data_IF_518559619978
#
_entry.id   IF_518559619978
#
_cell.length_a   1.000
_cell.length_b   1.000
_cell.length_c   1.000
_cell.angle_alpha   90.00
_cell.angle_beta   90.00
_cell.angle_gamma   90.00
#
_symmetry.space_group_name_H-M   'P 1'
#
loop_
_entity.id
_entity.type
_entity.pdbx_description
1 polymer ?
2 polymer ?
3 water ?
#
# COMPACT_ATOMS: atom_id res chain seq x y z
N UNK A 1 19.29 1.71 -14.14
CA UNK A 1 18.93 0.43 -14.75
C UNK A 1 19.03 -0.70 -13.74
N UNK A 2 19.36 -0.35 -12.49
CA UNK A 2 19.41 -1.34 -11.42
C UNK A 2 18.00 -1.71 -11.02
N UNK A 3 17.72 -3.01 -10.93
CA UNK A 3 16.42 -3.51 -10.52
C UNK A 3 16.61 -4.74 -9.65
N UNK A 4 15.78 -4.84 -8.62
CA UNK A 4 15.65 -6.05 -7.81
C UNK A 4 14.23 -6.56 -7.96
N UNK A 5 14.08 -7.73 -8.54
CA UNK A 5 12.76 -8.27 -8.87
C UNK A 5 12.46 -9.44 -7.95
N UNK A 6 11.45 -9.26 -7.10
CA UNK A 6 11.11 -10.30 -6.14
C UNK A 6 10.02 -11.21 -6.68
N UNK A 7 9.96 -12.40 -6.11
CA UNK A 7 8.89 -13.35 -6.42
C UNK A 7 7.55 -12.82 -5.90
N UNK A 8 6.47 -13.46 -6.37
CA UNK A 8 5.13 -12.99 -6.13
C UNK A 8 4.61 -13.34 -4.75
N UNK A 9 3.39 -12.88 -4.47
CA UNK A 9 2.79 -13.10 -3.14
C UNK A 9 2.52 -14.57 -2.89
N UNK A 10 2.47 -14.94 -1.61
CA UNK A 10 2.31 -16.34 -1.25
C UNK A 10 1.37 -16.50 -0.07
N UNK A 11 0.47 -17.48 -0.16
CA UNK A 11 -0.29 -17.98 0.96
C UNK A 11 0.40 -19.25 1.45
N UNK A 12 0.61 -19.35 2.75
CA UNK A 12 1.23 -20.53 3.33
C UNK A 12 0.45 -20.96 4.56
N UNK A 13 0.34 -22.29 4.75
CA UNK A 13 -0.28 -22.80 5.96
C UNK A 13 0.68 -22.66 7.14
N UNK A 14 0.15 -22.47 8.35
CA UNK A 14 1.02 -22.50 9.53
C UNK A 14 1.83 -23.79 9.55
N UNK A 15 3.12 -23.67 9.91
CA UNK A 15 4.01 -24.80 9.93
C UNK A 15 4.77 -25.04 8.64
N UNK A 16 4.36 -24.42 7.54
CA UNK A 16 5.03 -24.59 6.26
C UNK A 16 6.26 -23.68 6.19
N UNK A 17 6.88 -23.64 5.02
CA UNK A 17 8.01 -22.76 4.76
C UNK A 17 7.78 -22.10 3.41
N UNK A 18 8.50 -21.00 3.16
CA UNK A 18 8.43 -20.30 1.88
C UNK A 18 9.82 -19.80 1.55
N UNK A 19 10.18 -19.87 0.26
CA UNK A 19 11.46 -19.36 -0.20
C UNK A 19 11.18 -18.22 -1.17
N UNK A 20 11.57 -17.01 -0.79
CA UNK A 20 11.35 -15.79 -1.56
C UNK A 20 12.60 -15.51 -2.37
N UNK A 21 12.44 -15.13 -3.64
CA UNK A 21 13.58 -14.81 -4.50
C UNK A 21 13.66 -13.32 -4.78
N UNK A 22 14.86 -12.89 -5.13
CA UNK A 22 15.18 -11.49 -5.37
C UNK A 22 16.26 -11.49 -6.45
N UNK A 23 15.86 -11.24 -7.70
CA UNK A 23 16.77 -11.31 -8.83
C UNK A 23 17.34 -9.94 -9.13
N UNK A 24 18.67 -9.84 -9.19
CA UNK A 24 19.34 -8.58 -9.49
C UNK A 24 19.58 -8.43 -10.98
N UNK A 25 19.31 -7.23 -11.49
CA UNK A 25 19.64 -6.89 -12.87
C UNK A 25 20.19 -5.48 -12.92
N UNK A 26 20.97 -5.20 -13.96
CA UNK A 26 21.60 -3.90 -14.14
C UNK A 26 22.84 -3.68 -13.31
N UNK A 27 23.27 -4.68 -12.55
CA UNK A 27 24.51 -4.67 -11.79
C UNK A 27 24.83 -6.10 -11.46
N UNK A 28 26.05 -6.34 -10.99
CA UNK A 28 26.43 -7.68 -10.56
C UNK A 28 26.12 -7.84 -9.08
N UNK A 29 25.33 -8.86 -8.77
CA UNK A 29 24.86 -9.04 -7.39
C UNK A 29 26.03 -9.19 -6.43
N UNK A 30 27.16 -9.72 -6.89
CA UNK A 30 28.31 -9.96 -6.03
C UNK A 30 29.09 -8.69 -5.69
N UNK A 31 28.77 -7.56 -6.30
CA UNK A 31 29.45 -6.30 -6.00
C UNK A 31 28.86 -5.56 -4.81
N UNK A 32 27.74 -6.02 -4.25
CA UNK A 32 27.04 -5.34 -3.17
C UNK A 32 26.51 -6.37 -2.18
N UNK A 33 26.35 -5.96 -0.91
CA UNK A 33 25.59 -6.77 0.03
C UNK A 33 24.13 -6.87 -0.43
N UNK A 34 23.45 -7.91 0.03
CA UNK A 34 22.00 -7.98 -0.06
C UNK A 34 21.42 -8.06 1.34
N UNK A 35 20.43 -7.22 1.62
CA UNK A 35 19.72 -7.18 2.89
C UNK A 35 18.31 -7.67 2.69
N UNK A 36 17.70 -8.15 3.78
CA UNK A 36 16.29 -8.47 3.81
C UNK A 36 15.63 -7.79 5.01
N UNK A 37 14.44 -7.24 4.79
CA UNK A 37 13.68 -6.55 5.82
C UNK A 37 12.24 -7.00 5.81
N UNK A 38 11.60 -6.90 6.97
CA UNK A 38 10.22 -7.31 7.20
C UNK A 38 9.39 -6.11 7.63
N UNK A 39 8.19 -5.98 7.06
CA UNK A 39 7.22 -5.00 7.57
C UNK A 39 5.88 -5.69 7.80
N UNK A 40 5.50 -5.81 9.07
CA UNK A 40 4.18 -6.31 9.45
C UNK A 40 3.21 -5.15 9.54
N UNK A 41 1.96 -5.41 9.20
CA UNK A 41 0.92 -4.39 9.25
C UNK A 41 0.92 -3.73 10.62
N UNK A 42 1.03 -2.40 10.63
CA UNK A 42 0.97 -1.66 11.87
C UNK A 42 2.16 -1.85 12.79
N UNK A 43 3.31 -2.27 12.27
CA UNK A 43 4.52 -2.40 13.06
C UNK A 43 5.65 -1.64 12.36
N UNK A 44 6.80 -1.57 13.03
CA UNK A 44 7.97 -0.91 12.49
C UNK A 44 8.77 -1.87 11.63
N UNK A 45 9.50 -1.32 10.66
CA UNK A 45 10.37 -2.12 9.82
C UNK A 45 11.40 -2.84 10.67
N UNK A 46 11.73 -4.08 10.29
CA UNK A 46 12.74 -4.86 10.99
C UNK A 46 13.74 -5.42 9.99
N UNK A 47 15.03 -5.34 10.33
CA UNK A 47 16.07 -5.91 9.48
C UNK A 47 16.29 -7.36 9.87
N UNK A 48 16.22 -8.25 8.88
CA UNK A 48 16.37 -9.68 9.10
C UNK A 48 17.84 -10.09 9.10
N UNK A 49 18.60 -9.59 8.13
CA UNK A 49 20.00 -9.95 8.01
C UNK A 49 20.53 -9.55 6.66
N UNK A 50 21.81 -9.88 6.44
CA UNK A 50 22.45 -9.60 5.17
C UNK A 50 23.28 -10.80 4.74
N UNK A 51 23.69 -10.77 3.48
CA UNK A 51 24.52 -11.79 2.87
C UNK A 51 25.50 -11.11 1.92
N UNK A 52 26.75 -11.55 1.97
CA UNK A 52 27.76 -11.20 0.97
C UNK A 52 27.58 -12.17 -0.20
N UNK A 53 27.04 -11.73 -1.33
CA UNK A 53 26.75 -12.68 -2.40
C UNK A 53 27.99 -13.25 -3.05
N UNK A 54 29.14 -12.59 -2.91
CA UNK A 54 30.35 -13.06 -3.56
C UNK A 54 30.88 -14.33 -2.90
N UNK A 55 30.91 -14.37 -1.57
CA UNK A 55 31.47 -15.50 -0.86
C UNK A 55 30.54 -16.14 0.15
N UNK A 56 29.35 -15.57 0.38
CA UNK A 56 28.29 -16.27 1.07
C UNK A 56 28.18 -16.02 2.56
N UNK A 57 29.05 -15.21 3.16
CA UNK A 57 28.92 -14.92 4.58
C UNK A 57 27.64 -14.19 4.89
N UNK A 58 27.07 -14.48 6.08
CA UNK A 58 25.79 -13.91 6.49
C UNK A 58 25.88 -13.34 7.90
N UNK A 59 25.08 -12.31 8.14
CA UNK A 59 24.80 -11.80 9.48
C UNK A 59 23.30 -11.78 9.68
N UNK A 60 22.83 -12.34 10.79
CA UNK A 60 21.41 -12.36 11.11
C UNK A 60 21.11 -11.51 12.33
N UNK A 61 19.99 -10.80 12.29
CA UNK A 61 19.37 -10.32 13.50
C UNK A 61 18.98 -11.52 14.35
N UNK A 62 19.42 -11.53 15.61
CA UNK A 62 19.17 -12.67 16.49
C UNK A 62 17.69 -13.03 16.56
N UNK A 63 16.81 -12.03 16.41
CA UNK A 63 15.38 -12.28 16.42
C UNK A 63 14.93 -13.21 15.31
N UNK A 64 15.73 -13.35 14.24
CA UNK A 64 15.37 -14.17 13.10
C UNK A 64 16.24 -15.40 12.95
N UNK A 65 17.18 -15.64 13.85
CA UNK A 65 17.96 -16.87 13.77
C UNK A 65 17.03 -18.06 13.97
N UNK A 66 17.14 -19.06 13.10
CA UNK A 66 16.23 -20.18 13.10
C UNK A 66 14.95 -19.96 12.33
N UNK A 67 14.63 -18.70 12.00
CA UNK A 67 13.46 -18.35 11.20
C UNK A 67 13.79 -18.11 9.74
N UNK A 68 14.89 -17.42 9.46
CA UNK A 68 15.26 -17.04 8.11
C UNK A 68 16.61 -17.64 7.75
N UNK A 69 16.75 -18.08 6.51
CA UNK A 69 18.04 -18.52 5.96
C UNK A 69 18.26 -17.78 4.65
N UNK A 70 19.38 -17.06 4.54
CA UNK A 70 19.72 -16.30 3.35
C UNK A 70 20.73 -17.09 2.53
N UNK A 71 20.48 -17.18 1.22
CA UNK A 71 21.42 -17.79 0.28
C UNK A 71 21.47 -16.95 -0.98
N UNK A 72 22.44 -17.24 -1.83
CA UNK A 72 22.50 -16.64 -3.17
C UNK A 72 22.87 -17.71 -4.17
N UNK A 73 22.26 -17.65 -5.35
CA UNK A 73 22.68 -18.40 -6.53
C UNK A 73 23.40 -17.39 -7.42
N UNK A 74 24.74 -17.44 -7.41
CA UNK A 74 25.50 -16.49 -8.21
C UNK A 74 25.23 -16.67 -9.69
N UNK A 75 25.08 -17.91 -10.16
CA UNK A 75 24.91 -18.16 -11.59
C UNK A 75 23.69 -17.44 -12.14
N UNK A 76 22.62 -17.36 -11.35
CA UNK A 76 21.39 -16.71 -11.78
C UNK A 76 21.19 -15.32 -11.19
N UNK A 77 22.20 -14.79 -10.49
CA UNK A 77 22.11 -13.45 -9.90
C UNK A 77 20.88 -13.31 -9.01
N UNK A 78 20.56 -14.36 -8.25
CA UNK A 78 19.35 -14.37 -7.45
C UNK A 78 19.66 -14.62 -5.97
N UNK A 79 19.19 -13.72 -5.13
CA UNK A 79 19.23 -13.92 -3.68
C UNK A 79 17.93 -14.56 -3.23
N UNK A 80 18.04 -15.42 -2.21
CA UNK A 80 16.88 -16.13 -1.68
C UNK A 80 16.80 -15.93 -0.16
N UNK A 81 15.58 -15.87 0.35
CA UNK A 81 15.33 -15.96 1.78
C UNK A 81 14.30 -17.04 2.02
N UNK A 82 14.69 -18.06 2.79
CA UNK A 82 13.77 -19.08 3.21
C UNK A 82 13.26 -18.76 4.61
N UNK A 83 11.94 -18.71 4.77
CA UNK A 83 11.29 -18.52 6.06
C UNK A 83 10.69 -19.85 6.47
N UNK A 84 11.06 -20.33 7.65
CA UNK A 84 10.70 -21.66 8.11
C UNK A 84 9.68 -21.59 9.24
N UNK A 85 9.00 -22.72 9.48
CA UNK A 85 8.13 -22.86 10.65
C UNK A 85 7.13 -21.71 10.75
N UNK A 86 6.43 -21.46 9.65
CA UNK A 86 5.66 -20.23 9.53
C UNK A 86 4.50 -20.18 10.53
N UNK A 87 4.31 -18.99 11.10
CA UNK A 87 3.14 -18.70 11.93
C UNK A 87 2.52 -17.39 11.47
N UNK A 88 1.37 -17.04 12.05
CA UNK A 88 0.73 -15.79 11.69
C UNK A 88 1.63 -14.58 11.98
N UNK A 89 2.58 -14.71 12.90
CA UNK A 89 3.51 -13.63 13.17
C UNK A 89 4.42 -13.36 11.99
N UNK A 90 4.51 -14.29 11.05
CA UNK A 90 5.33 -14.12 9.85
C UNK A 90 4.57 -13.50 8.69
N UNK A 91 3.26 -13.28 8.82
CA UNK A 91 2.52 -12.58 7.78
C UNK A 91 3.02 -11.15 7.69
N UNK A 92 3.51 -10.74 6.51
CA UNK A 92 4.18 -9.46 6.39
C UNK A 92 4.53 -9.25 4.93
N UNK A 93 5.06 -8.07 4.63
CA UNK A 93 5.69 -7.80 3.34
C UNK A 93 7.19 -7.79 3.56
N UNK A 94 7.91 -8.56 2.76
CA UNK A 94 9.35 -8.71 2.90
C UNK A 94 10.02 -8.07 1.69
N UNK A 95 11.06 -7.27 1.92
CA UNK A 95 11.84 -6.70 0.84
C UNK A 95 13.27 -7.17 0.89
N UNK A 96 13.86 -7.34 -0.28
CA UNK A 96 15.31 -7.35 -0.41
C UNK A 96 15.76 -5.94 -0.79
N UNK A 97 16.99 -5.59 -0.43
CA UNK A 97 17.53 -4.29 -0.76
C UNK A 97 19.06 -4.37 -0.70
N UNK A 98 19.71 -3.76 -1.68
CA UNK A 98 21.17 -3.82 -1.73
C UNK A 98 21.81 -2.68 -0.94
N UNK A 99 23.05 -2.91 -0.53
CA UNK A 99 23.88 -1.88 0.09
C UNK A 99 25.34 -2.22 -0.21
N UNK A 100 26.26 -1.34 0.19
CA UNK A 100 27.65 -1.54 -0.20
C UNK A 100 28.22 -2.81 0.43
N UNK A 101 29.14 -3.43 -0.29
CA UNK A 101 29.75 -4.66 0.18
C UNK A 101 30.66 -4.43 1.39
N UNK A 102 31.48 -3.39 1.35
CA UNK A 102 32.48 -3.16 2.38
C UNK A 102 32.22 -1.91 3.23
N UNK A 103 31.15 -1.18 2.97
CA UNK A 103 30.93 0.07 3.67
C UNK A 103 29.61 0.15 4.41
N UNK A 104 28.95 1.29 4.32
CA UNK A 104 27.72 1.49 5.07
C UNK A 104 26.59 0.65 4.49
N UNK A 105 25.51 0.56 5.24
CA UNK A 105 24.34 -0.21 4.86
C UNK A 105 23.16 0.70 4.53
N UNK A 106 23.42 1.83 3.90
CA UNK A 106 22.35 2.61 3.30
C UNK A 106 21.81 1.83 2.10
N UNK A 107 20.54 1.49 2.14
CA UNK A 107 19.96 0.59 1.13
C UNK A 107 19.46 1.43 -0.03
N UNK A 108 20.21 1.44 -1.13
CA UNK A 108 19.95 2.40 -2.20
C UNK A 108 18.99 1.87 -3.25
N UNK A 109 18.80 0.56 -3.36
CA UNK A 109 17.86 0.00 -4.30
C UNK A 109 17.14 -1.16 -3.62
N UNK A 110 15.81 -1.11 -3.67
CA UNK A 110 14.93 -2.06 -2.99
C UNK A 110 14.13 -2.85 -4.01
N UNK A 111 13.91 -4.13 -3.71
CA UNK A 111 12.92 -4.89 -4.44
C UNK A 111 11.52 -4.34 -4.21
N UNK A 112 10.55 -4.87 -4.97
CA UNK A 112 9.19 -4.35 -4.89
C UNK A 112 8.40 -4.91 -3.72
N UNK A 113 8.96 -5.86 -2.98
CA UNK A 113 8.30 -6.50 -1.85
C UNK A 113 7.54 -7.74 -2.25
N UNK A 114 7.44 -8.66 -1.28
CA UNK A 114 6.70 -9.91 -1.43
C UNK A 114 5.80 -10.05 -0.22
N UNK A 115 4.50 -10.14 -0.47
CA UNK A 115 3.52 -10.34 0.59
C UNK A 115 3.40 -11.83 0.89
N UNK A 116 3.53 -12.18 2.18
CA UNK A 116 3.32 -13.54 2.65
C UNK A 116 2.19 -13.51 3.67
N UNK A 117 1.16 -14.30 3.44
CA UNK A 117 0.08 -14.49 4.41
C UNK A 117 0.15 -15.91 4.91
N UNK A 118 0.21 -16.07 6.23
CA UNK A 118 0.23 -17.39 6.86
C UNK A 118 -1.16 -17.63 7.45
N UNK A 119 -1.86 -18.62 6.93
CA UNK A 119 -3.24 -18.86 7.34
C UNK A 119 -3.62 -20.27 6.92
N UNK A 120 -4.55 -20.85 7.69
CA UNK A 120 -5.12 -22.14 7.34
C UNK A 120 -6.26 -22.02 6.34
N UNK A 121 -6.71 -20.81 6.04
CA UNK A 121 -7.82 -20.62 5.11
C UNK A 121 -7.36 -20.83 3.67
N UNK A 122 -8.31 -21.26 2.83
CA UNK A 122 -7.99 -21.61 1.46
C UNK A 122 -7.99 -20.37 0.56
N UNK A 123 -7.20 -20.45 -0.51
CA UNK A 123 -7.18 -19.37 -1.50
C UNK A 123 -8.51 -19.30 -2.22
N UNK A 124 -8.91 -18.08 -2.58
CA UNK A 124 -10.12 -17.87 -3.38
C UNK A 124 -9.89 -16.69 -4.30
N UNK A 125 -10.17 -16.86 -5.58
CA UNK A 125 -10.05 -15.77 -6.52
C UNK A 125 -11.26 -14.86 -6.50
N UNK A 126 -11.09 -13.61 -6.90
CA UNK A 126 -12.19 -12.64 -6.84
C UNK A 126 -13.16 -12.81 -8.00
N UNK A 127 -14.38 -12.33 -7.78
CA UNK A 127 -15.27 -11.95 -8.86
C UNK A 127 -15.07 -10.46 -9.11
N UNK A 128 -15.20 -10.05 -10.36
CA UNK A 128 -14.98 -8.66 -10.75
C UNK A 128 -16.27 -8.14 -11.38
N UNK A 129 -16.85 -7.12 -10.78
CA UNK A 129 -18.11 -6.58 -11.24
C UNK A 129 -17.95 -5.11 -11.64
N UNK A 130 -18.63 -4.67 -12.68
CA UNK A 130 -18.51 -3.28 -13.09
C UNK A 130 -19.25 -2.35 -12.13
N UNK A 131 -18.68 -1.16 -11.96
CA UNK A 131 -19.36 -0.01 -11.35
C UNK A 131 -19.63 0.96 -12.51
N UNK A 132 -20.80 0.81 -13.13
CA UNK A 132 -21.03 1.48 -14.41
C UNK A 132 -21.33 2.96 -14.20
N UNK A 133 -20.79 3.83 -15.05
CA UNK A 133 -21.11 5.25 -14.94
C UNK A 133 -22.54 5.50 -15.40
N UNK A 134 -23.19 6.46 -14.75
CA UNK A 134 -24.55 6.82 -15.10
C UNK A 134 -24.78 8.26 -14.67
N UNK A 135 -26.02 8.73 -14.81
CA UNK A 135 -26.39 10.06 -14.36
C UNK A 135 -26.16 10.20 -12.86
N UNK A 141 -19.15 17.90 -15.64
CA UNK A 141 -18.67 17.24 -16.83
C UNK A 141 -17.71 16.11 -16.55
N UNK A 142 -17.77 15.57 -15.33
CA UNK A 142 -16.96 14.45 -14.90
C UNK A 142 -17.86 13.29 -14.53
N UNK A 143 -17.43 12.08 -14.88
CA UNK A 143 -18.15 10.86 -14.54
C UNK A 143 -17.23 9.92 -13.76
N UNK A 144 -17.82 9.16 -12.85
CA UNK A 144 -17.06 8.16 -12.11
C UNK A 144 -17.49 6.77 -12.54
N UNK A 145 -16.53 5.85 -12.64
CA UNK A 145 -16.81 4.46 -12.97
C UNK A 145 -15.77 3.62 -12.25
N UNK A 146 -15.97 2.31 -12.22
CA UNK A 146 -15.02 1.51 -11.48
C UNK A 146 -15.25 0.03 -11.64
N UNK A 147 -14.52 -0.74 -10.83
CA UNK A 147 -14.71 -2.17 -10.72
C UNK A 147 -14.70 -2.56 -9.25
N UNK A 148 -15.59 -3.49 -8.92
CA UNK A 148 -15.66 -4.08 -7.59
C UNK A 148 -15.00 -5.45 -7.65
N UNK A 149 -13.96 -5.65 -6.85
CA UNK A 149 -13.17 -6.87 -6.82
C UNK A 149 -13.55 -7.58 -5.53
N UNK A 150 -14.46 -8.54 -5.63
CA UNK A 150 -15.16 -9.08 -4.47
C UNK A 150 -14.76 -10.51 -4.15
N UNK A 151 -14.56 -10.76 -2.86
CA UNK A 151 -14.48 -12.10 -2.28
C UNK A 151 -13.24 -12.86 -2.68
N UNK A 152 -12.08 -12.39 -2.24
CA UNK A 152 -10.82 -13.06 -2.55
C UNK A 152 -10.01 -13.26 -1.27
N UNK A 153 -9.08 -14.20 -1.36
CA UNK A 153 -8.18 -14.44 -0.23
C UNK A 153 -6.94 -15.14 -0.79
N UNK A 154 -5.74 -14.77 -0.34
CA UNK A 154 -5.39 -13.68 0.58
C UNK A 154 -5.21 -12.38 -0.19
N UNK A 155 -4.82 -11.32 0.50
CA UNK A 155 -4.26 -10.18 -0.19
C UNK A 155 -2.92 -10.61 -0.81
N UNK A 156 -2.43 -9.89 -1.82
CA UNK A 156 -2.97 -8.68 -2.44
C UNK A 156 -3.58 -8.99 -3.80
N UNK A 157 -4.23 -7.98 -4.37
CA UNK A 157 -4.57 -7.96 -5.78
C UNK A 157 -3.87 -6.76 -6.40
N UNK A 158 -3.80 -6.76 -7.72
CA UNK A 158 -3.42 -5.56 -8.44
C UNK A 158 -4.55 -5.19 -9.40
N UNK A 159 -4.77 -3.90 -9.57
CA UNK A 159 -5.73 -3.37 -10.53
C UNK A 159 -5.04 -2.31 -11.35
N UNK A 160 -5.12 -2.43 -12.66
CA UNK A 160 -4.79 -1.35 -13.57
C UNK A 160 -6.00 -1.04 -14.43
N UNK A 161 -5.90 0.06 -15.17
CA UNK A 161 -6.94 0.48 -16.10
C UNK A 161 -6.34 0.60 -17.50
N UNK A 162 -7.03 0.04 -18.48
CA UNK A 162 -6.61 0.16 -19.87
C UNK A 162 -5.16 -0.28 -20.05
N UNK A 163 -4.80 -1.38 -19.38
CA UNK A 163 -3.47 -1.98 -19.47
C UNK A 163 -2.38 -1.02 -19.01
N UNK A 164 -2.72 -0.10 -18.11
CA UNK A 164 -1.78 0.85 -17.59
C UNK A 164 -1.76 2.18 -18.31
N UNK A 165 -2.51 2.30 -19.41
CA UNK A 165 -2.59 3.55 -20.14
C UNK A 165 -3.37 4.62 -19.40
N UNK A 166 -4.23 4.24 -18.46
CA UNK A 166 -5.06 5.18 -17.72
C UNK A 166 -4.60 5.17 -16.26
N UNK A 167 -4.05 6.29 -15.80
CA UNK A 167 -3.58 6.41 -14.42
C UNK A 167 -4.16 7.65 -13.74
N UNK A 168 -4.40 8.70 -14.50
CA UNK A 168 -4.91 9.94 -13.91
C UNK A 168 -6.32 9.72 -13.39
N UNK A 169 -6.58 10.18 -12.17
CA UNK A 169 -7.91 10.08 -11.60
C UNK A 169 -8.29 8.72 -11.05
N UNK A 170 -7.36 7.75 -11.06
CA UNK A 170 -7.64 6.42 -10.53
C UNK A 170 -7.49 6.45 -9.01
N UNK A 171 -8.42 5.81 -8.31
CA UNK A 171 -8.28 5.56 -6.88
C UNK A 171 -8.59 4.09 -6.65
N UNK A 172 -7.60 3.33 -6.22
CA UNK A 172 -7.81 1.94 -5.83
C UNK A 172 -7.76 1.87 -4.31
N UNK A 173 -8.86 1.46 -3.72
CA UNK A 173 -9.04 1.57 -2.28
C UNK A 173 -8.39 0.42 -1.52
N UNK A 174 -8.05 0.64 -0.26
CA UNK A 174 -7.65 -0.48 0.60
C UNK A 174 -8.77 -1.51 0.66
N UNK A 175 -8.38 -2.78 0.66
CA UNK A 175 -9.36 -3.83 0.79
C UNK A 175 -9.98 -3.83 2.18
N UNK A 176 -11.21 -4.32 2.26
CA UNK A 176 -11.89 -4.56 3.54
C UNK A 176 -12.04 -6.05 3.72
N UNK A 177 -11.95 -6.50 4.96
CA UNK A 177 -12.09 -7.91 5.30
C UNK A 177 -13.51 -8.15 5.79
N UNK A 178 -14.24 -9.01 5.09
CA UNK A 178 -15.62 -9.33 5.40
C UNK A 178 -15.69 -10.43 6.46
N UNK A 179 -16.87 -10.60 7.04
CA UNK A 179 -17.05 -11.64 8.06
C UNK A 179 -16.81 -13.04 7.52
N UNK A 180 -16.96 -13.23 6.21
CA UNK A 180 -16.66 -14.50 5.58
C UNK A 180 -15.17 -14.83 5.61
N UNK A 181 -14.33 -13.89 6.03
CA UNK A 181 -12.90 -14.06 5.92
C UNK A 181 -12.33 -13.70 4.58
N UNK A 182 -13.13 -13.15 3.67
CA UNK A 182 -12.70 -12.80 2.33
C UNK A 182 -12.60 -11.28 2.19
N UNK A 183 -11.65 -10.85 1.38
CA UNK A 183 -11.44 -9.43 1.12
C UNK A 183 -12.28 -8.96 -0.05
N UNK A 184 -12.51 -7.65 -0.07
CA UNK A 184 -13.18 -6.99 -1.18
C UNK A 184 -12.58 -5.60 -1.33
N UNK A 185 -12.40 -5.16 -2.57
CA UNK A 185 -11.92 -3.80 -2.78
C UNK A 185 -12.57 -3.25 -4.02
N UNK A 186 -12.53 -1.92 -4.14
CA UNK A 186 -13.00 -1.25 -5.33
C UNK A 186 -11.88 -0.41 -5.89
N UNK A 187 -11.91 -0.24 -7.21
CA UNK A 187 -11.04 0.67 -7.91
C UNK A 187 -11.94 1.54 -8.77
N UNK A 188 -11.79 2.86 -8.66
CA UNK A 188 -12.60 3.79 -9.41
C UNK A 188 -11.72 4.72 -10.20
N UNK A 189 -12.32 5.38 -11.18
CA UNK A 189 -11.64 6.44 -11.92
C UNK A 189 -12.68 7.49 -12.29
N UNK A 190 -12.28 8.75 -12.24
CA UNK A 190 -13.10 9.81 -12.79
C UNK A 190 -12.53 10.24 -14.13
N UNK A 191 -13.43 10.46 -15.09
CA UNK A 191 -13.07 10.77 -16.47
C UNK A 191 -14.03 11.81 -17.00
N UNK A 192 -13.70 12.44 -18.11
CA UNK A 192 -14.64 13.38 -18.73
C UNK A 192 -15.90 12.65 -19.17
N UNK A 193 -17.05 13.23 -18.81
CA UNK A 193 -18.32 12.64 -19.26
C UNK A 193 -18.37 12.52 -20.77
N UNK A 194 -17.72 13.44 -21.49
CA UNK A 194 -17.70 13.40 -22.94
C UNK A 194 -17.03 12.15 -23.47
N UNK A 195 -16.23 11.47 -22.65
CA UNK A 195 -15.48 10.31 -23.12
C UNK A 195 -16.25 9.00 -23.01
N UNK A 196 -17.41 8.99 -22.36
CA UNK A 196 -18.07 7.73 -22.06
C UNK A 196 -18.52 6.99 -23.32
N UNK A 197 -18.87 7.71 -24.38
CA UNK A 197 -19.29 7.08 -25.61
C UNK A 197 -18.19 6.87 -26.61
N UNK A 198 -16.94 7.25 -26.29
CA UNK A 198 -15.86 7.27 -27.26
C UNK A 198 -14.56 6.70 -26.74
N UNK A 199 -14.43 6.42 -25.45
CA UNK A 199 -13.25 5.83 -24.85
C UNK A 199 -13.63 4.55 -24.14
N UNK A 200 -12.88 3.48 -24.38
CA UNK A 200 -13.11 2.22 -23.70
C UNK A 200 -12.42 2.24 -22.34
N UNK A 201 -13.13 1.72 -21.32
CA UNK A 201 -12.59 1.59 -19.96
C UNK A 201 -12.66 0.15 -19.52
N UNK A 202 -11.49 -0.45 -19.30
CA UNK A 202 -11.37 -1.85 -18.90
C UNK A 202 -10.48 -1.89 -17.66
N UNK A 203 -10.97 -2.52 -16.59
CA UNK A 203 -10.09 -2.76 -15.45
C UNK A 203 -9.43 -4.12 -15.59
N UNK A 204 -8.12 -4.15 -15.28
CA UNK A 204 -7.31 -5.35 -15.38
C UNK A 204 -6.99 -5.78 -13.95
N UNK A 205 -7.52 -6.92 -13.53
CA UNK A 205 -7.40 -7.40 -12.16
C UNK A 205 -6.55 -8.66 -12.15
N UNK A 206 -5.57 -8.71 -11.26
CA UNK A 206 -4.73 -9.90 -11.09
C UNK A 206 -4.72 -10.27 -9.62
N UNK A 207 -5.09 -11.50 -9.32
CA UNK A 207 -4.98 -12.08 -7.99
C UNK A 207 -4.02 -13.26 -8.16
N UNK A 208 -2.74 -13.01 -7.95
CA UNK A 208 -1.73 -14.03 -8.24
C UNK A 208 -1.89 -15.29 -7.41
N UNK A 209 -2.25 -15.24 -6.12
CA UNK A 209 -2.31 -16.49 -5.35
C UNK A 209 -3.31 -17.50 -5.88
N UNK A 210 -4.34 -17.05 -6.60
CA UNK A 210 -5.33 -17.96 -7.19
C UNK A 210 -5.18 -18.05 -8.70
N UNK A 211 -4.14 -17.45 -9.26
CA UNK A 211 -3.92 -17.45 -10.70
C UNK A 211 -5.09 -16.82 -11.45
N UNK A 212 -5.75 -15.84 -10.85
CA UNK A 212 -6.90 -15.20 -11.47
C UNK A 212 -6.47 -13.91 -12.17
N UNK A 213 -6.79 -13.82 -13.45
CA UNK A 213 -6.60 -12.59 -14.23
C UNK A 213 -7.92 -12.31 -14.93
N UNK A 214 -8.49 -11.14 -14.69
CA UNK A 214 -9.79 -10.76 -15.26
C UNK A 214 -9.64 -9.37 -15.83
N UNK A 215 -10.09 -9.19 -17.07
CA UNK A 215 -10.30 -7.87 -17.65
C UNK A 215 -11.80 -7.65 -17.76
N UNK A 216 -12.28 -6.53 -17.24
CA UNK A 216 -13.71 -6.25 -17.24
C UNK A 216 -13.94 -4.90 -17.89
N UNK A 217 -14.68 -4.89 -18.99
CA UNK A 217 -15.10 -3.63 -19.60
C UNK A 217 -16.22 -3.03 -18.77
N UNK A 218 -16.13 -1.74 -18.52
CA UNK A 218 -17.11 -1.02 -17.72
C UNK A 218 -17.82 -0.09 -18.69
N UNK A 219 -19.07 -0.43 -18.99
CA UNK A 219 -19.91 0.17 -20.03
C UNK A 219 -20.92 1.11 -19.41
N UNK A 220 -21.08 2.29 -20.01
CA UNK A 220 -21.99 3.34 -19.54
C UNK A 220 -23.43 2.85 -19.52
N UNK B 1 19.29 -4.39 21.27
CA UNK B 1 19.67 -3.65 20.07
C UNK B 1 19.56 -2.14 20.30
N UNK B 2 20.08 -1.36 19.36
CA UNK B 2 20.04 0.10 19.47
C UNK B 2 18.64 0.55 19.09
N UNK B 3 18.05 1.43 19.89
CA UNK B 3 16.70 1.93 19.66
C UNK B 3 16.82 3.30 19.00
N UNK B 4 16.06 3.51 17.92
CA UNK B 4 15.95 4.81 17.27
C UNK B 4 14.57 5.36 17.57
N UNK B 5 14.52 6.48 18.30
CA UNK B 5 13.25 7.08 18.71
C UNK B 5 12.96 8.28 17.81
N UNK B 6 11.93 8.15 16.99
CA UNK B 6 11.61 9.14 15.97
C UNK B 6 10.42 9.97 16.38
N UNK B 7 10.55 11.29 16.29
CA UNK B 7 9.47 12.20 16.61
C UNK B 7 9.44 13.32 15.58
N UNK B 8 8.27 13.90 15.32
CA UNK B 8 6.95 13.48 15.80
C UNK B 8 6.50 12.27 15.02
N UNK B 9 5.42 11.62 15.46
CA UNK B 9 4.88 10.50 14.71
C UNK B 9 4.11 10.97 13.48
N UNK B 10 3.49 12.15 13.55
CA UNK B 10 2.73 12.70 12.45
C UNK B 10 3.00 14.19 12.34
N UNK B 11 3.05 14.69 11.11
CA UNK B 11 3.18 16.10 10.80
C UNK B 11 2.06 16.47 9.85
N UNK B 12 1.43 17.61 10.09
CA UNK B 12 0.39 18.11 9.20
C UNK B 12 0.73 19.57 8.88
N UNK B 13 1.13 19.82 7.63
CA UNK B 13 1.55 21.17 7.23
C UNK B 13 1.06 21.44 5.84
N UNK B 14 0.82 22.71 5.52
CA UNK B 14 0.49 23.08 4.14
C UNK B 14 1.73 23.09 3.27
N UNK B 15 1.51 22.93 1.97
CA UNK B 15 2.61 23.00 1.02
C UNK B 15 3.34 24.32 1.19
N UNK B 16 4.68 24.26 1.15
CA UNK B 16 5.50 25.44 1.31
C UNK B 16 6.09 25.59 2.69
N UNK B 17 5.58 24.86 3.68
CA UNK B 17 6.08 24.94 5.06
C UNK B 17 7.36 24.15 5.20
N UNK B 18 8.19 24.53 6.17
CA UNK B 18 9.34 23.73 6.54
C UNK B 18 8.92 22.70 7.59
N UNK B 19 9.64 21.58 7.62
CA UNK B 19 9.48 20.60 8.69
C UNK B 19 10.85 20.04 9.06
N UNK B 20 11.01 19.73 10.34
CA UNK B 20 12.17 18.99 10.82
C UNK B 20 11.70 17.80 11.63
N UNK B 21 12.23 16.62 11.31
CA UNK B 21 11.95 15.38 12.01
C UNK B 21 13.20 15.01 12.78
N UNK B 22 13.02 14.39 13.94
CA UNK B 22 14.13 14.02 14.80
C UNK B 22 14.19 12.51 15.01
N UNK B 23 15.41 11.99 15.05
CA UNK B 23 15.64 10.62 15.49
C UNK B 23 16.74 10.63 16.55
N UNK B 24 16.43 10.07 17.71
CA UNK B 24 17.37 9.99 18.82
C UNK B 24 17.79 8.54 18.97
N UNK B 25 19.10 8.28 18.89
CA UNK B 25 19.62 6.93 19.09
C UNK B 25 19.83 6.68 20.57
N UNK B 26 19.61 5.43 21.00
CA UNK B 26 19.75 5.09 22.41
C UNK B 26 21.19 5.00 22.87
N UNK B 27 22.16 5.00 21.95
CA UNK B 27 23.57 5.12 22.26
C UNK B 27 24.20 5.87 21.11
N UNK B 28 25.48 6.25 21.26
CA UNK B 28 26.16 6.90 20.15
C UNK B 28 26.20 5.97 18.94
N UNK B 29 25.90 6.55 17.77
CA UNK B 29 25.97 5.83 16.49
C UNK B 29 26.77 6.66 15.50
N UNK B 30 27.54 7.62 15.99
CA UNK B 30 28.47 8.41 15.17
C UNK B 30 27.67 9.09 14.06
N UNK B 31 28.01 8.88 12.79
CA UNK B 31 27.23 9.41 11.68
C UNK B 31 26.54 8.30 10.88
N UNK B 32 26.33 7.14 11.49
CA UNK B 32 25.83 5.97 10.77
C UNK B 32 24.30 5.95 10.74
N UNK B 33 23.75 7.01 10.16
CA UNK B 33 22.31 7.22 10.12
C UNK B 33 21.88 7.46 8.68
N UNK B 34 20.80 6.81 8.28
CA UNK B 34 20.26 6.86 6.93
C UNK B 34 18.78 7.23 7.03
N UNK B 35 18.29 8.02 6.08
CA UNK B 35 16.88 8.38 6.03
C UNK B 35 16.27 7.92 4.71
N UNK B 36 15.08 7.33 4.82
CA UNK B 36 14.31 6.83 3.69
C UNK B 36 12.94 7.48 3.65
N UNK B 37 12.37 7.49 2.46
CA UNK B 37 11.03 8.00 2.19
C UNK B 37 10.21 6.86 1.60
N UNK B 38 9.02 6.63 2.15
CA UNK B 38 8.14 5.59 1.61
C UNK B 38 6.80 6.23 1.29
N UNK B 39 6.55 6.43 -0.01
CA UNK B 39 5.29 6.98 -0.46
C UNK B 39 4.24 5.88 -0.55
N UNK B 40 2.96 6.24 -0.49
CA UNK B 40 1.90 5.23 -0.54
C UNK B 40 2.05 4.32 -1.75
N UNK B 41 2.00 3.02 -1.50
CA UNK B 41 2.05 2.03 -2.56
C UNK B 41 3.42 1.79 -3.17
N UNK B 42 4.48 2.35 -2.60
CA UNK B 42 5.82 2.22 -3.15
C UNK B 42 6.76 1.65 -2.10
N UNK B 43 7.87 1.10 -2.58
CA UNK B 43 8.95 0.70 -1.69
C UNK B 43 9.70 1.92 -1.18
N UNK B 44 10.39 1.81 -0.06
CA UNK B 44 11.20 2.92 0.43
C UNK B 44 12.26 3.32 -0.59
N UNK B 45 12.62 4.60 -0.55
CA UNK B 45 13.69 5.17 -1.37
C UNK B 45 14.69 5.87 -0.46
N UNK B 46 15.97 5.73 -0.79
CA UNK B 46 17.03 6.36 -0.02
C UNK B 46 17.09 7.86 -0.29
N UNK B 47 17.11 8.66 0.77
CA UNK B 47 17.27 10.11 0.64
C UNK B 47 18.59 10.64 1.17
N UNK B 48 18.98 10.25 2.40
CA UNK B 48 20.14 10.80 3.08
C UNK B 48 20.96 9.64 3.64
N UNK B 49 22.28 9.73 3.52
CA UNK B 49 23.16 8.71 4.09
C UNK B 49 24.31 9.37 4.82
N UNK B 50 24.95 8.60 5.71
CA UNK B 50 25.98 9.13 6.59
C UNK B 50 25.53 10.45 7.22
N UNK B 51 24.27 10.44 7.68
CA UNK B 51 23.63 11.51 8.47
C UNK B 51 23.25 12.76 7.67
N UNK B 52 24.08 13.17 6.71
CA UNK B 52 23.88 14.48 6.11
C UNK B 52 24.09 14.54 4.61
N UNK B 53 24.32 13.43 3.92
CA UNK B 53 24.63 13.46 2.50
C UNK B 53 23.40 13.08 1.68
N UNK B 54 23.03 13.94 0.75
CA UNK B 54 21.93 13.65 -0.16
C UNK B 54 22.33 12.60 -1.18
N UNK B 55 21.49 11.59 -1.35
CA UNK B 55 21.69 10.59 -2.38
C UNK B 55 21.47 11.20 -3.76
N UNK B 56 22.09 10.60 -4.76
CA UNK B 56 22.02 11.11 -6.13
C UNK B 56 20.56 11.30 -6.56
N UNK B 57 20.29 12.44 -7.17
CA UNK B 57 18.97 12.74 -7.70
C UNK B 57 17.97 13.26 -6.68
N UNK B 58 18.31 13.28 -5.40
CA UNK B 58 17.35 13.74 -4.40
C UNK B 58 17.24 15.26 -4.48
N UNK B 59 16.02 15.82 -4.51
CA UNK B 59 15.88 17.27 -4.59
C UNK B 59 16.55 17.98 -3.41
N UNK B 60 17.00 19.21 -3.67
CA UNK B 60 17.78 19.90 -2.65
C UNK B 60 16.96 20.43 -1.48
N UNK B 61 15.63 20.33 -1.52
CA UNK B 61 14.84 20.67 -0.35
C UNK B 61 15.03 19.70 0.82
N UNK B 62 15.62 18.52 0.58
CA UNK B 62 15.86 17.51 1.61
C UNK B 62 17.28 17.63 2.15
N UNK B 63 17.42 17.73 3.47
CA UNK B 63 18.72 17.71 4.12
C UNK B 63 18.63 16.87 5.39
N UNK B 64 19.79 16.54 5.93
CA UNK B 64 19.86 15.89 7.23
C UNK B 64 21.08 16.39 7.98
N UNK B 65 21.04 16.21 9.29
CA UNK B 65 22.13 16.68 10.13
C UNK B 65 22.26 15.78 11.35
N UNK B 66 23.45 15.76 11.93
CA UNK B 66 23.65 15.17 13.24
C UNK B 66 24.89 14.31 13.33
N UNK B 67 25.39 14.16 14.55
CA UNK B 67 26.50 13.25 14.83
C UNK B 67 26.43 12.89 16.30
N UNK B 68 26.38 11.59 16.59
CA UNK B 68 26.32 11.14 17.98
C UNK B 68 25.02 10.41 18.26
N UNK B 69 24.07 11.11 18.89
CA UNK B 69 22.77 10.53 19.20
C UNK B 69 21.58 11.30 18.62
N UNK B 70 21.72 12.58 18.28
CA UNK B 70 20.60 13.42 17.89
C UNK B 70 20.69 13.72 16.39
N UNK B 71 19.73 13.21 15.62
CA UNK B 71 19.74 13.35 14.18
C UNK B 71 18.46 14.02 13.69
N UNK B 72 18.58 14.83 12.66
CA UNK B 72 17.41 15.48 12.09
C UNK B 72 17.39 15.29 10.59
N UNK B 73 16.19 15.44 10.04
CA UNK B 73 15.90 15.40 8.62
C UNK B 73 14.93 16.54 8.37
N UNK B 74 15.23 17.37 7.38
CA UNK B 74 14.49 18.60 7.16
C UNK B 74 14.05 18.68 5.72
N UNK B 75 12.81 19.12 5.52
CA UNK B 75 12.30 19.51 4.21
C UNK B 75 12.10 21.02 4.28
N UNK B 76 12.83 21.75 3.44
CA UNK B 76 12.78 23.21 3.58
C UNK B 76 11.45 23.79 3.13
N UNK B 77 10.82 23.16 2.15
CA UNK B 77 9.53 23.60 1.63
C UNK B 77 8.77 22.36 1.18
N UNK B 78 7.83 21.92 2.01
CA UNK B 78 7.11 20.68 1.74
C UNK B 78 6.27 20.82 0.48
N UNK B 79 6.33 19.82 -0.39
CA UNK B 79 5.54 19.76 -1.60
C UNK B 79 4.49 18.66 -1.50
N UNK B 80 3.45 18.76 -2.32
CA UNK B 80 2.36 17.80 -2.26
C UNK B 80 2.86 16.38 -2.40
N UNK B 81 3.85 16.16 -3.28
CA UNK B 81 4.40 14.84 -3.52
C UNK B 81 5.22 14.30 -2.36
N UNK B 82 5.49 15.11 -1.35
CA UNK B 82 6.28 14.66 -0.22
C UNK B 82 5.46 13.88 0.80
N UNK B 83 4.16 13.75 0.57
CA UNK B 83 3.32 12.87 1.37
C UNK B 83 3.94 11.49 1.42
N UNK B 84 4.29 11.03 2.62
CA UNK B 84 5.08 9.81 2.75
C UNK B 84 5.32 9.57 4.22
N UNK B 85 5.77 8.36 4.52
CA UNK B 85 6.41 8.06 5.79
C UNK B 85 7.91 8.19 5.62
N UNK B 86 8.54 8.94 6.49
CA UNK B 86 9.99 9.10 6.50
C UNK B 86 10.51 8.32 7.69
N UNK B 87 11.58 7.56 7.50
CA UNK B 87 12.11 6.82 8.63
C UNK B 87 13.62 6.82 8.62
N UNK B 88 14.17 6.80 9.82
CA UNK B 88 15.61 6.74 10.01
C UNK B 88 16.05 5.31 10.28
N UNK B 89 17.35 5.07 10.10
CA UNK B 89 17.97 3.77 10.30
C UNK B 89 19.34 4.01 10.87
N UNK B 90 19.75 3.23 11.88
CA UNK B 90 21.15 3.19 12.27
C UNK B 90 21.78 1.91 11.74
N UNK B 91 23.03 2.05 11.31
CA UNK B 91 23.85 0.89 10.95
C UNK B 91 25.21 1.02 11.61
N UNK B 92 25.25 1.59 12.80
CA UNK B 92 26.49 1.59 13.57
C UNK B 92 26.94 0.16 13.84
N UNK B 93 26.02 -0.68 14.30
CA UNK B 93 26.33 -2.09 14.54
C UNK B 93 25.05 -2.89 14.41
N UNK B 94 25.22 -4.22 14.30
CA UNK B 94 24.09 -5.09 13.99
C UNK B 94 23.32 -5.44 15.25
N UNK B 95 22.00 -5.60 15.12
CA UNK B 95 21.20 -5.51 13.89
C UNK B 95 20.95 -4.07 13.49
N UNK B 96 20.87 -3.78 12.19
CA UNK B 96 20.30 -2.51 11.77
C UNK B 96 18.95 -2.35 12.43
N UNK B 97 18.65 -1.13 12.85
CA UNK B 97 17.35 -0.85 13.45
C UNK B 97 16.83 0.48 12.90
N UNK B 98 15.50 0.60 12.94
CA UNK B 98 14.78 1.70 12.30
C UNK B 98 13.94 2.45 13.31
N UNK B 99 13.80 3.75 13.08
CA UNK B 99 12.77 4.48 13.76
C UNK B 99 11.39 4.03 13.32
N UNK B 100 10.38 4.40 14.11
CA UNK B 100 9.01 3.99 13.84
C UNK B 100 8.35 4.82 12.76
N UNK B 101 9.03 5.85 12.25
CA UNK B 101 8.54 6.63 11.14
C UNK B 101 7.82 7.89 11.57
N UNK B 102 7.77 8.85 10.63
CA UNK B 102 6.97 10.05 10.73
C UNK B 102 6.14 10.12 9.48
N UNK B 103 4.83 10.18 9.63
CA UNK B 103 3.92 10.33 8.51
C UNK B 103 3.71 11.81 8.27
N UNK B 104 4.18 12.29 7.12
CA UNK B 104 4.01 13.68 6.71
C UNK B 104 2.69 13.79 5.96
N UNK B 105 1.77 14.58 6.50
CA UNK B 105 0.45 14.79 5.95
C UNK B 105 0.38 16.22 5.40
N UNK B 106 -0.32 16.39 4.27
CA UNK B 106 -0.46 17.69 3.65
C UNK B 106 -1.77 18.33 4.06
N UNK B 107 -1.69 19.53 4.60
CA UNK B 107 -2.88 20.32 4.88
C UNK B 107 -3.25 21.05 3.59
N UNK B 108 -4.52 20.98 3.21
CA UNK B 108 -5.01 21.74 2.07
C UNK B 108 -6.36 22.34 2.46
N UNK B 109 -6.94 23.13 1.57
CA UNK B 109 -8.21 23.77 1.90
C UNK B 109 -9.35 22.76 1.85
N UNK B 110 -10.37 23.01 2.67
CA UNK B 110 -11.55 22.15 2.68
C UNK B 110 -12.10 22.00 1.26
N UNK B 111 -12.47 20.77 0.94
CA UNK B 111 -13.04 20.42 -0.36
C UNK B 111 -14.18 19.44 -0.11
N UNK B 112 -15.38 19.80 -0.52
CA UNK B 112 -16.51 18.90 -0.37
C UNK B 112 -16.37 17.69 -1.30
N UNK B 113 -16.82 16.52 -0.87
CA UNK B 113 -16.76 15.35 -1.76
C UNK B 113 -17.75 15.47 -2.90
N UNK B 114 -17.37 14.93 -4.05
CA UNK B 114 -18.35 14.59 -5.08
C UNK B 114 -18.84 13.18 -4.78
N UNK B 115 -20.15 13.01 -4.72
CA UNK B 115 -20.76 11.77 -4.26
C UNK B 115 -21.41 11.04 -5.44
N UNK B 116 -21.13 9.76 -5.56
CA UNK B 116 -21.65 8.93 -6.63
C UNK B 116 -22.17 7.64 -6.03
N UNK B 117 -23.26 7.11 -6.58
CA UNK B 117 -23.82 5.84 -6.13
C UNK B 117 -23.92 4.89 -7.32
N UNK B 118 -23.64 3.61 -7.06
CA UNK B 118 -23.63 2.56 -8.09
C UNK B 118 -24.53 1.42 -7.65
N UNK B 119 -25.58 1.10 -8.40
CA UNK B 119 -26.37 -0.10 -8.09
C UNK B 119 -25.55 -1.36 -8.29
N UNK B 120 -25.99 -2.48 -7.76
CA UNK B 120 -25.35 -3.76 -8.09
C UNK B 120 -25.46 -4.03 -9.58
N UNK B 121 -24.43 -4.68 -10.12
CA UNK B 121 -24.47 -5.11 -11.52
C UNK B 121 -25.42 -6.28 -11.69
N UNK B 122 -26.01 -6.39 -12.88
CA UNK B 122 -26.82 -7.57 -13.18
C UNK B 122 -25.98 -8.83 -13.09
N UNK B 123 -24.69 -8.74 -13.43
CA UNK B 123 -23.80 -9.89 -13.30
C UNK B 123 -23.76 -10.39 -11.87
N UNK B 124 -23.56 -9.49 -10.90
CA UNK B 124 -23.52 -9.93 -9.51
C UNK B 124 -24.87 -10.48 -9.07
N UNK B 125 -25.96 -9.85 -9.52
CA UNK B 125 -27.28 -10.27 -9.07
C UNK B 125 -27.56 -11.73 -9.41
N UNK B 126 -27.01 -12.22 -10.53
CA UNK B 126 -27.18 -13.62 -10.86
C UNK B 126 -26.60 -14.54 -9.79
N UNK B 127 -25.61 -14.06 -9.03
CA UNK B 127 -24.88 -14.91 -8.09
C UNK B 127 -25.51 -14.99 -6.70
N UNK B 128 -26.52 -14.17 -6.41
CA UNK B 128 -27.23 -14.26 -5.14
C UNK B 128 -26.91 -13.17 -4.13
N UNK B 129 -26.01 -12.25 -4.45
CA UNK B 129 -25.66 -11.16 -3.56
C UNK B 129 -25.75 -9.85 -4.32
N UNK B 130 -25.98 -8.76 -3.57
CA UNK B 130 -26.09 -7.43 -4.14
C UNK B 130 -25.21 -6.49 -3.35
N UNK B 131 -24.26 -5.85 -4.03
CA UNK B 131 -23.39 -4.85 -3.43
C UNK B 131 -23.71 -3.50 -4.02
N UNK B 132 -24.02 -2.53 -3.16
CA UNK B 132 -24.28 -1.16 -3.57
C UNK B 132 -23.10 -0.33 -3.12
N UNK B 133 -22.56 0.50 -4.00
CA UNK B 133 -21.34 1.24 -3.70
C UNK B 133 -21.61 2.74 -3.73
N UNK B 134 -21.12 3.44 -2.70
CA UNK B 134 -21.17 4.89 -2.63
C UNK B 134 -19.74 5.40 -2.60
N UNK B 135 -19.42 6.31 -3.51
CA UNK B 135 -18.09 6.88 -3.64
C UNK B 135 -18.14 8.35 -3.24
N UNK B 136 -17.25 8.74 -2.33
CA UNK B 136 -17.01 10.13 -1.97
C UNK B 136 -15.65 10.47 -2.54
N UNK B 137 -15.59 11.34 -3.53
CA UNK B 137 -14.36 11.55 -4.27
C UNK B 137 -13.73 12.90 -4.00
N UNK B 138 -12.41 12.88 -3.77
CA UNK B 138 -11.55 14.06 -3.77
C UNK B 138 -11.99 15.13 -2.76
N UNK B 139 -12.01 14.76 -1.50
CA UNK B 139 -12.47 15.65 -0.44
C UNK B 139 -11.37 15.89 0.59
N UNK B 140 -11.61 16.90 1.44
CA UNK B 140 -10.68 17.22 2.52
C UNK B 140 -11.46 18.06 3.52
N UNK B 141 -11.33 17.82 4.82
CA UNK B 141 -10.48 16.83 5.48
C UNK B 141 -11.04 15.42 5.41
N UNK B 142 -10.32 14.48 6.04
CA UNK B 142 -10.62 13.06 5.91
C UNK B 142 -11.92 12.66 6.57
N UNK B 143 -12.30 13.34 7.65
CA UNK B 143 -13.48 12.94 8.41
C UNK B 143 -14.73 13.09 7.56
N UNK B 144 -15.55 12.05 7.52
CA UNK B 144 -16.78 12.06 6.75
C UNK B 144 -17.71 11.02 7.33
N UNK B 145 -19.01 11.30 7.28
CA UNK B 145 -20.03 10.37 7.76
C UNK B 145 -20.85 9.92 6.56
N UNK B 146 -20.95 8.60 6.39
CA UNK B 146 -21.77 7.99 5.34
C UNK B 146 -22.87 7.20 6.02
N UNK B 147 -24.12 7.46 5.63
CA UNK B 147 -25.26 6.72 6.14
C UNK B 147 -25.99 6.10 4.96
N UNK B 148 -26.24 4.79 5.05
CA UNK B 148 -27.04 4.09 4.05
C UNK B 148 -28.49 4.05 4.52
N UNK B 149 -29.40 4.29 3.58
CA UNK B 149 -30.83 4.16 3.82
C UNK B 149 -31.44 3.32 2.72
N UNK B 150 -32.35 2.43 3.10
CA UNK B 150 -33.08 1.59 2.17
C UNK B 150 -34.55 1.81 2.46
N UNK B 151 -35.28 2.32 1.47
CA UNK B 151 -36.67 2.75 1.68
C UNK B 151 -36.78 3.61 2.93
N UNK B 152 -35.81 4.51 3.08
CA UNK B 152 -35.72 5.50 4.15
C UNK B 152 -35.34 4.91 5.51
N UNK B 153 -35.06 3.61 5.60
CA UNK B 153 -34.67 3.00 6.85
C UNK B 153 -33.16 2.99 6.97
N UNK B 154 -32.64 3.54 8.07
CA UNK B 154 -31.20 3.60 8.27
C UNK B 154 -30.62 2.20 8.45
N UNK B 155 -29.52 1.93 7.77
CA UNK B 155 -28.86 0.64 7.82
C UNK B 155 -27.70 0.68 8.80
N UNK B 156 -27.44 -0.46 9.45
CA UNK B 156 -26.26 -0.63 10.29
C UNK B 156 -25.75 -2.05 10.14
N UNK B 157 -24.44 -2.20 10.28
CA UNK B 157 -23.82 -3.51 10.34
C UNK B 157 -23.67 -4.23 9.02
N UNK B 158 -24.20 -3.68 7.92
CA UNK B 158 -24.16 -4.34 6.62
C UNK B 158 -23.39 -3.54 5.60
N UNK B 159 -22.53 -2.63 6.04
CA UNK B 159 -21.67 -1.89 5.12
C UNK B 159 -20.25 -1.85 5.67
N UNK B 160 -19.31 -1.63 4.76
CA UNK B 160 -17.92 -1.43 5.13
C UNK B 160 -17.36 -0.32 4.25
N UNK B 161 -16.37 0.39 4.78
CA UNK B 161 -15.78 1.47 4.00
C UNK B 161 -14.28 1.45 4.13
N UNK B 162 -13.62 2.08 3.16
CA UNK B 162 -12.20 2.36 3.29
C UNK B 162 -11.89 3.66 2.58
N UNK B 163 -10.73 4.21 2.91
CA UNK B 163 -10.32 5.54 2.50
C UNK B 163 -8.92 5.42 1.90
N UNK B 164 -8.69 6.10 0.78
CA UNK B 164 -7.35 6.11 0.22
C UNK B 164 -6.42 6.98 1.07
N UNK B 165 -5.12 6.78 0.88
CA UNK B 165 -4.15 7.73 1.38
C UNK B 165 -4.29 9.03 0.61
N UNK B 166 -3.76 10.11 1.18
CA UNK B 166 -3.85 11.40 0.52
C UNK B 166 -3.24 11.33 -0.87
N UNK B 167 -3.90 11.98 -1.82
CA UNK B 167 -3.42 12.02 -3.19
C UNK B 167 -2.14 12.86 -3.25
N UNK B 168 -1.17 12.38 -4.02
CA UNK B 168 0.14 13.02 -4.08
C UNK B 168 0.15 14.28 -4.92
N UNK B 169 -0.92 14.58 -5.65
CA UNK B 169 -1.02 15.77 -6.48
C UNK B 169 -1.98 16.83 -5.93
N UNK B 170 -3.19 16.44 -5.48
CA UNK B 170 -4.14 17.42 -4.97
C UNK B 170 -4.40 17.32 -3.48
N UNK B 171 -3.77 16.38 -2.80
CA UNK B 171 -3.82 16.26 -1.34
C UNK B 171 -5.20 15.91 -0.81
N UNK B 172 -6.10 15.41 -1.65
CA UNK B 172 -7.42 14.99 -1.19
C UNK B 172 -7.44 13.52 -0.83
N UNK B 173 -8.55 13.13 -0.21
CA UNK B 173 -8.90 11.75 0.07
C UNK B 173 -10.10 11.34 -0.75
N UNK B 174 -10.27 10.03 -0.92
CA UNK B 174 -11.52 9.48 -1.44
C UNK B 174 -11.93 8.34 -0.52
N UNK B 175 -13.22 8.02 -0.54
CA UNK B 175 -13.79 7.01 0.36
C UNK B 175 -14.80 6.18 -0.42
N UNK B 176 -14.72 4.87 -0.25
CA UNK B 176 -15.64 3.93 -0.90
C UNK B 176 -16.35 3.17 0.21
N UNK B 177 -17.67 3.11 0.13
CA UNK B 177 -18.48 2.36 1.08
C UNK B 177 -19.34 1.37 0.30
N UNK B 178 -19.39 0.13 0.78
CA UNK B 178 -20.17 -0.92 0.15
C UNK B 178 -21.24 -1.39 1.12
N UNK B 179 -22.49 -1.32 0.67
CA UNK B 179 -23.63 -1.93 1.34
C UNK B 179 -23.86 -3.30 0.72
N UNK B 180 -23.84 -4.35 1.52
CA UNK B 180 -23.96 -5.72 1.03
C UNK B 180 -25.26 -6.32 1.55
N UNK B 181 -26.11 -6.75 0.62
CA UNK B 181 -27.39 -7.37 0.93
C UNK B 181 -27.48 -8.69 0.18
N UNK B 182 -28.33 -9.58 0.68
CA UNK B 182 -28.71 -10.73 -0.14
C UNK B 182 -29.50 -10.23 -1.33
N UNK B 183 -29.45 -10.99 -2.43
CA UNK B 183 -30.26 -10.63 -3.58
C UNK B 183 -31.74 -10.58 -3.22
N UNK B 184 -32.19 -11.55 -2.41
CA UNK B 184 -33.60 -11.56 -2.01
C UNK B 184 -33.98 -10.28 -1.29
N UNK B 185 -33.12 -9.80 -0.38
CA UNK B 185 -33.42 -8.57 0.33
C UNK B 185 -33.35 -7.36 -0.59
N UNK B 186 -32.35 -7.31 -1.47
CA UNK B 186 -32.24 -6.20 -2.40
C UNK B 186 -33.52 -6.07 -3.22
N UNK B 187 -34.08 -7.20 -3.63
CA UNK B 187 -35.26 -7.20 -4.50
C UNK B 187 -36.56 -7.03 -3.72
N UNK B 188 -36.50 -6.72 -2.43
CA UNK B 188 -37.68 -6.39 -1.65
C UNK B 188 -37.82 -4.90 -1.38
N UNK B 189 -36.89 -4.08 -1.88
CA UNK B 189 -36.88 -2.65 -1.56
C UNK B 189 -36.64 -1.85 -2.83
N UNK B 190 -37.00 -0.58 -2.77
CA UNK B 190 -36.97 0.29 -3.94
C UNK B 190 -35.86 1.34 -3.89
N UNK B 191 -35.83 2.15 -2.85
CA UNK B 191 -34.99 3.35 -2.82
C UNK B 191 -33.72 3.05 -2.05
N UNK B 192 -32.58 3.20 -2.72
CA UNK B 192 -31.26 2.99 -2.14
C UNK B 192 -30.55 4.34 -2.11
N UNK B 193 -30.14 4.76 -0.93
CA UNK B 193 -29.62 6.10 -0.75
C UNK B 193 -28.38 6.08 0.13
N UNK B 194 -27.40 6.89 -0.24
CA UNK B 194 -26.27 7.17 0.64
C UNK B 194 -26.25 8.65 0.96
N UNK B 195 -26.22 8.95 2.24
CA UNK B 195 -26.28 10.32 2.74
C UNK B 195 -24.94 10.65 3.37
N UNK B 196 -24.35 11.77 2.93
CA UNK B 196 -22.98 12.14 3.28
C UNK B 196 -22.99 13.44 4.05
N UNK B 197 -22.33 13.44 5.20
CA UNK B 197 -22.11 14.64 6.00
C UNK B 197 -20.61 14.91 6.02
N UNK B 198 -20.23 16.16 5.77
CA UNK B 198 -18.83 16.53 5.67
C UNK B 198 -18.71 18.02 5.92
N UNK B 199 -17.56 18.43 6.48
CA UNK B 199 -17.38 19.83 6.86
C UNK B 199 -17.37 20.78 5.67
N UNK B 200 -17.14 20.28 4.46
CA UNK B 200 -17.23 21.08 3.27
C UNK B 200 -18.62 21.26 2.70
N UNK B 201 -19.62 20.64 3.31
CA UNK B 201 -21.00 20.71 2.85
C UNK B 201 -21.82 21.50 3.87
N UNK B 202 -22.68 22.39 3.36
CA UNK B 202 -23.52 23.19 4.26
C UNK B 202 -24.68 22.39 4.84
N UNK B 203 -25.07 21.31 4.18
CA UNK B 203 -26.05 20.36 4.67
C UNK B 203 -25.75 19.02 4.01
N UNK B 204 -26.24 17.91 4.55
CA UNK B 204 -25.88 16.60 3.99
C UNK B 204 -26.35 16.44 2.55
N UNK B 205 -25.56 15.69 1.78
CA UNK B 205 -25.86 15.37 0.38
C UNK B 205 -26.30 13.93 0.31
N UNK B 206 -27.42 13.66 -0.35
CA UNK B 206 -27.93 12.32 -0.53
C UNK B 206 -27.94 12.00 -2.03
N UNK B 207 -27.32 10.88 -2.39
CA UNK B 207 -27.43 10.34 -3.73
C UNK B 207 -28.21 9.04 -3.63
N UNK B 208 -29.15 8.84 -4.54
CA UNK B 208 -30.03 7.68 -4.43
C UNK B 208 -30.39 7.19 -5.82
N UNK B 209 -30.90 5.96 -5.87
CA UNK B 209 -31.53 5.43 -7.06
C UNK B 209 -32.71 4.59 -6.64
N UNK B 210 -33.62 4.39 -7.60
CA UNK B 210 -34.75 3.49 -7.46
C UNK B 210 -34.39 2.20 -8.19
N UNK B 211 -34.45 1.08 -7.49
CA UNK B 211 -34.17 -0.19 -8.14
C UNK B 211 -35.10 -0.37 -9.34
N UNK B 212 -34.51 -0.73 -10.47
CA UNK B 212 -35.27 -0.93 -11.70
C UNK B 212 -35.23 0.28 -12.61
#
# INVERSE_FOLDING_TARGET
EVQLQQSGPELEKPGASVKISCKASGYSITDYNMNWVKLSNGKSLEWIGNIDPSHGGTTYNQKFKGKATLTVDKSSSTAYMQLKSLTSEDSAVYHCARSTLYGNSAMDCWGQGTSVTVSSASTKGPSVFPLAPSSKSTSGGTAALGCLVKDYFPEPVTVSWNSGALTSGVHTFPAVLQSSGLYSLSSVVTVPSSSLGTQTYICNVNHKPSNTKVDKKVEPKSC
SIVMTQTPKFLLVPAGDRVTITCKASQSVNNDVTWYQQKPGQSPKLLIYYASNRYTGVPDRFTGSGYGTDFTFTISTVQAEDLAVYFCQQDYSSPLTFGAGTKLELKRTVAAPSVFIFPPSDEQLKSGTASVVCLLNNFYPREAKVQWKVDNALQSGNSQESVTEQDSKDSTYSLSSTLTLSKADYEKHKVYACEVTHQGLSSPVTKSFNRGEC
#
